data_IF_858466114497
#
_entry.id   IF_858466114497
#
_cell.length_a   1.000
_cell.length_b   1.000
_cell.length_c   1.000
_cell.angle_alpha   90.00
_cell.angle_beta   90.00
_cell.angle_gamma   90.00
#
_symmetry.space_group_name_H-M   'P 1'
#
loop_
_entity.id
_entity.type
_entity.pdbx_description
1 polymer ?
#
# COMPACT_ATOMS: atom_id res chain seq x y z
N UNK A 1 7.64 -15.21 2.43
CA UNK A 1 8.25 -14.17 2.59
C UNK A 1 7.54 -13.37 3.90
N UNK A 2 8.63 -12.74 4.54
CA UNK A 2 8.11 -12.38 5.89
C UNK A 2 8.55 -10.54 6.20
N UNK A 3 8.17 -9.82 6.19
CA UNK A 3 8.26 -8.55 6.30
C UNK A 3 9.06 -8.29 7.74
N UNK A 4 10.52 -7.52 7.52
CA UNK A 4 10.82 -7.06 8.86
C UNK A 4 10.34 -6.34 9.42
N UNK A 5 9.96 -5.92 10.62
CA UNK A 5 9.46 -4.88 12.04
C UNK A 5 9.35 -3.66 11.27
N UNK A 6 10.42 -3.27 10.95
CA UNK A 6 10.88 -1.80 9.89
C UNK A 6 9.77 -2.13 8.93
N UNK A 7 9.61 -2.71 7.89
CA UNK A 7 8.85 -2.92 7.18
C UNK A 7 7.40 -3.31 7.35
N UNK A 8 6.82 -3.21 8.21
CA UNK A 8 5.62 -3.19 9.15
C UNK A 8 5.24 -2.34 9.36
N UNK A 9 6.32 -1.25 9.83
CA UNK A 9 5.91 0.10 11.00
C UNK A 9 5.41 0.73 9.54
N UNK A 10 6.37 0.98 8.38
CA UNK A 10 6.22 1.38 7.19
C UNK A 10 5.09 1.26 6.52
N UNK A 11 4.85 0.27 6.39
CA UNK A 11 3.49 -0.38 5.88
C UNK A 11 2.15 0.42 6.57
N UNK A 12 1.96 0.18 8.00
CA UNK A 12 1.43 0.73 9.02
C UNK A 12 1.27 2.55 8.90
N UNK A 13 1.94 3.13 8.67
CA UNK A 13 2.05 4.67 8.13
C UNK A 13 1.62 4.65 6.97
N UNK A 14 1.85 3.95 5.96
CA UNK A 14 1.69 4.30 4.25
C UNK A 14 0.05 3.87 4.57
N UNK A 15 -0.75 2.73 5.59
CA UNK A 15 -2.00 2.42 5.31
C UNK A 15 -2.91 3.69 6.13
N UNK A 16 -2.58 4.34 7.18
CA UNK A 16 -2.60 5.68 7.90
C UNK A 16 -2.97 6.57 7.10
N UNK A 17 -1.98 6.87 6.11
CA UNK A 17 -2.01 8.21 5.15
C UNK A 17 -2.71 8.02 3.60
N UNK A 18 -2.53 6.80 3.84
CA UNK A 18 -3.23 6.70 2.08
C UNK A 18 -4.28 7.49 1.54
N UNK A 19 -4.40 7.89 0.91
CA UNK A 19 -5.69 8.11 -0.21
C UNK A 19 -5.94 7.60 -1.07
N UNK A 20 -7.08 6.83 -0.75
CA UNK A 20 -7.62 5.57 -2.30
C UNK A 20 -7.84 6.60 -3.16
N UNK A 21 -7.84 7.90 -3.25
CA UNK A 21 -8.89 8.72 -4.35
C UNK A 21 -7.68 9.28 -4.97
N UNK A 22 -6.43 9.20 -4.85
CA UNK A 22 -5.32 10.13 -4.94
C UNK A 22 -4.05 8.86 -4.39
N UNK A 23 -3.37 8.27 -4.62
CA UNK A 23 -2.11 6.99 -3.90
C UNK A 23 -1.18 7.83 -4.42
N UNK A 24 -0.59 8.74 -5.17
CA UNK A 24 0.76 9.31 -5.56
C UNK A 24 0.48 10.40 -4.80
N UNK A 25 -0.27 11.20 -4.30
CA UNK A 25 -1.05 12.48 -3.77
C UNK A 25 -1.01 11.84 -2.01
N UNK A 26 -0.93 10.75 -1.52
CA UNK A 26 -1.25 10.14 -0.34
C UNK A 26 0.47 10.70 0.75
N UNK A 27 0.46 10.88 2.24
CA UNK A 27 1.47 11.19 2.84
C UNK A 27 2.89 10.39 2.38
N UNK A 28 2.68 8.72 1.86
CA UNK A 28 3.23 7.88 1.61
C UNK A 28 2.79 7.58 0.60
N UNK A 29 3.62 8.19 -1.11
CA UNK A 29 3.13 7.96 -2.33
C UNK A 29 3.40 6.67 -2.70
N UNK A 30 2.19 6.24 -3.44
CA UNK A 30 2.19 4.90 -4.05
C UNK A 30 1.40 5.33 -5.75
N UNK A 31 1.99 3.98 -6.65
CA UNK A 31 2.20 3.49 -7.79
C UNK A 31 1.03 2.41 -7.54
N UNK A 32 -0.26 2.50 -8.34
CA UNK A 32 -0.91 1.83 -8.74
C UNK A 32 -0.81 0.78 -9.96
N UNK A 33 -0.24 -0.24 -9.61
CA UNK A 33 0.31 -1.33 -10.39
C UNK A 33 -0.61 -1.96 -11.60
N UNK A 34 -2.02 -2.42 -10.74
CA UNK A 34 -3.27 -2.14 -11.34
C UNK A 34 -4.41 -2.82 -10.65
N UNK A 35 -5.48 -3.10 -11.19
CA UNK A 35 -6.94 -3.06 -10.43
C UNK A 35 -7.30 -5.12 -11.10
N UNK A 36 -7.60 -5.42 -9.54
CA UNK A 36 -8.50 -6.71 -9.51
C UNK A 36 -9.69 -6.56 -9.36
N UNK A 37 -10.57 -7.10 -9.82
CA UNK A 37 -12.32 -7.21 -9.23
C UNK A 37 -12.76 -6.59 -7.98
N UNK A 38 -12.31 -6.73 -6.94
CA UNK A 38 -12.47 -5.85 -5.69
C UNK A 38 -11.33 -5.49 -5.10
N UNK A 39 -10.13 -5.88 -5.55
CA UNK A 39 -8.65 -5.24 -5.34
C UNK A 39 -7.75 -4.31 -5.84
N UNK A 40 -7.30 -3.50 -5.18
CA UNK A 40 -5.84 -2.30 -6.10
C UNK A 40 -4.66 -3.01 -5.38
N UNK A 41 -3.45 -3.01 -6.35
CA UNK A 41 -2.37 -3.12 -6.37
C UNK A 41 -1.32 -2.36 -5.96
N UNK A 42 -0.74 -2.01 -5.23
CA UNK A 42 -0.03 -1.23 -5.09
C UNK A 42 1.91 -1.36 -5.00
N UNK A 43 2.78 -0.84 -5.39
CA UNK A 43 4.51 -0.05 -5.03
C UNK A 43 4.12 0.49 -4.25
N UNK A 44 4.60 0.72 -3.30
CA UNK A 44 4.44 1.77 -2.46
C UNK A 44 5.93 2.70 -2.05
N UNK A 45 6.20 3.80 -2.64
CA UNK A 45 7.21 4.42 -2.68
C UNK A 45 8.12 4.61 -1.40
N UNK A 46 8.40 3.70 -1.11
CA UNK A 46 9.41 3.62 0.36
C UNK A 46 10.56 2.68 0.31
N UNK A 47 11.40 3.10 0.75
CA UNK A 47 12.89 2.67 0.12
C UNK A 47 13.01 0.83 0.60
N UNK A 48 12.77 1.28 2.30
CA UNK A 48 12.42 -0.28 2.69
C UNK A 48 11.41 -0.96 2.35
N UNK A 49 10.66 -0.95 1.54
CA UNK A 49 9.54 -1.35 0.33
C UNK A 49 9.82 -2.01 -0.92
N UNK A 50 10.70 -0.84 -1.15
CA UNK A 50 11.56 -1.49 -2.98
C UNK A 50 11.44 -2.36 -3.01
N UNK A 51 10.68 -3.22 -4.72
CA UNK A 51 10.89 -4.47 -4.94
C UNK A 51 9.29 -5.42 -4.15
N UNK A 52 9.01 -4.87 -3.39
CA UNK A 52 7.61 -5.15 -3.16
C UNK A 52 6.09 -4.73 -3.45
N UNK A 53 4.95 -5.55 -4.20
CA UNK A 53 4.26 -5.49 -4.30
C UNK A 53 2.81 -5.64 -3.68
N UNK A 54 1.86 -4.87 -2.94
CA UNK A 54 0.82 -4.74 -1.74
C UNK A 54 -0.74 -5.10 -2.61
N UNK A 55 -1.36 -5.99 -2.16
CA UNK A 55 -2.44 -5.91 -2.73
C UNK A 55 -3.81 -5.25 -1.57
N UNK A 56 -4.50 -4.22 -1.71
CA UNK A 56 -5.28 -3.55 -0.84
C UNK A 56 -6.70 -4.96 -1.18
N UNK A 57 -6.97 -5.27 -0.04
CA UNK A 57 -8.52 -5.56 -0.21
C UNK A 57 -9.44 -4.57 0.42
N UNK A 58 -10.54 -4.38 -0.37
CA UNK A 58 -11.77 -3.80 -0.02
C UNK A 58 -12.05 -4.07 1.83
N UNK A 59 -12.09 -3.20 2.20
CA UNK A 59 -13.15 -3.36 3.74
C UNK A 59 -13.81 -3.65 3.56
N UNK A 60 -14.63 -4.70 3.43
CA UNK A 60 -16.52 -5.17 3.42
C UNK A 60 -16.40 -4.92 5.19
N UNK A 61 -17.27 -3.78 5.31
CA UNK A 61 -17.63 -3.71 7.00
C UNK A 61 -19.39 -3.70 5.95
N UNK A 62 -19.92 -4.23 7.00
CA UNK A 62 -21.26 -5.04 6.79
C UNK A 62 -21.96 -3.85 8.02
#
# INVERSE_FOLDING_TARGET
MQLSPVQLDQLREFERGLDPQAPEDSQIPATVLGYGEISTVFAVNAECLEGLAFKRMPLFKH
#
